data_IF_087024180642
#
_entry.id   IF_087024180642
#
_cell.length_a   1.000
_cell.length_b   1.000
_cell.length_c   1.000
_cell.angle_alpha   90.00
_cell.angle_beta   90.00
_cell.angle_gamma   90.00
#
_symmetry.space_group_name_H-M   'P 1'
#
loop_
_entity.id
_entity.type
_entity.pdbx_description
1 polymer ?
#
# COMPACT_ATOMS: atom_id res chain seq x y z
N UNK A 1 12.12 -4.20 -21.84
CA UNK A 1 11.36 -5.24 -21.55
C UNK A 1 10.14 -5.07 -20.52
N UNK A 2 8.99 -4.67 -21.02
CA UNK A 2 7.45 -4.22 -20.53
C UNK A 2 7.14 -5.85 -19.83
N UNK A 3 7.17 -5.46 -18.05
CA UNK A 3 6.58 -6.43 -17.17
C UNK A 3 5.12 -5.82 -17.31
N UNK A 4 3.89 -6.52 -17.86
CA UNK A 4 2.79 -6.28 -18.39
C UNK A 4 1.91 -6.22 -17.09
N UNK A 5 1.48 -4.71 -16.41
CA UNK A 5 0.08 -4.94 -15.32
C UNK A 5 -0.88 -5.82 -16.32
N UNK A 6 -0.67 -7.18 -14.95
CA UNK A 6 -1.53 -8.03 -15.12
C UNK A 6 -3.40 -7.90 -14.94
N UNK A 7 -3.86 -7.49 -15.60
CA UNK A 7 -5.36 -7.07 -15.67
C UNK A 7 -6.21 -8.59 -14.51
N UNK A 8 -7.09 -8.21 -13.46
CA UNK A 8 -7.82 -9.41 -12.99
C UNK A 8 -8.57 -9.55 -13.57
N UNK A 9 -9.06 -10.70 -14.24
CA UNK A 9 -10.20 -11.58 -15.06
C UNK A 9 -11.64 -10.66 -13.94
N UNK A 10 -12.26 -9.94 -14.99
CA UNK A 10 -13.34 -9.43 -14.52
C UNK A 10 -14.29 -10.38 -13.60
N UNK A 11 -14.52 -11.25 -13.70
CA UNK A 11 -14.73 -12.57 -12.78
C UNK A 11 -14.34 -12.32 -11.68
N UNK A 12 -13.22 -12.47 -11.71
CA UNK A 12 -12.60 -12.35 -9.82
C UNK A 12 -12.69 -10.63 -9.36
N UNK A 13 -12.77 -9.67 -10.09
CA UNK A 13 -13.18 -8.43 -9.73
C UNK A 13 -14.21 -8.36 -9.14
N UNK A 14 -15.08 -8.86 -9.73
CA UNK A 14 -17.02 -8.99 -9.42
C UNK A 14 -17.34 -9.69 -7.87
N UNK A 15 -16.61 -11.17 -7.57
CA UNK A 15 -16.14 -11.95 -6.39
C UNK A 15 -15.68 -10.93 -5.80
N UNK A 16 -14.30 -10.33 -5.48
CA UNK A 16 -14.05 -9.62 -4.69
C UNK A 16 -15.07 -8.62 -4.31
N UNK A 17 -15.23 -7.76 -5.52
CA UNK A 17 -16.78 -7.11 -4.77
C UNK A 17 -18.05 -7.39 -4.01
N UNK A 18 -17.74 -8.71 -3.82
CA UNK A 18 -19.49 -9.24 -3.17
C UNK A 18 -19.85 -9.40 -4.18
N UNK A 19 -19.82 -8.94 -5.72
CA UNK A 19 -20.47 -9.42 -6.90
C UNK A 19 -20.93 -10.64 -7.61
N UNK A 20 -21.68 -11.38 -7.47
CA UNK A 20 -21.85 -12.42 -8.46
C UNK A 20 -21.89 -11.86 -9.83
N UNK A 21 -21.38 -12.65 -11.24
CA UNK A 21 -21.63 -12.75 -11.86
C UNK A 21 -21.99 -13.95 -12.74
N UNK A 22 -23.23 -13.56 -13.78
CA UNK A 22 -23.21 -15.03 -14.77
C UNK A 22 -22.84 -14.14 -16.09
N UNK A 23 -22.20 -14.97 -16.95
CA UNK A 23 -22.04 -14.04 -18.31
C UNK A 23 -23.21 -14.89 -19.34
N UNK A 24 -23.70 -14.25 -19.72
CA UNK A 24 -24.57 -14.74 -20.75
C UNK A 24 -24.35 -14.48 -22.42
N UNK A 25 -23.32 -13.72 -22.40
CA UNK A 25 -22.58 -13.52 -24.10
C UNK A 25 -21.04 -13.02 -23.55
N UNK A 26 -20.30 -12.81 -24.38
CA UNK A 26 -19.47 -12.23 -24.92
C UNK A 26 -19.35 -10.77 -24.20
N UNK A 27 -20.24 -10.05 -24.22
CA UNK A 27 -20.40 -8.74 -24.12
C UNK A 27 -21.18 -8.52 -23.19
N UNK A 28 -22.25 -9.26 -22.85
CA UNK A 28 -23.38 -9.41 -21.79
C UNK A 28 -23.30 -10.22 -20.57
N UNK A 29 -23.39 -9.50 -19.15
CA UNK A 29 -23.14 -9.91 -18.14
C UNK A 29 -24.57 -9.69 -17.05
N UNK A 30 -24.98 -10.80 -16.34
CA UNK A 30 -25.49 -10.81 -15.67
C UNK A 30 -24.87 -10.41 -14.46
N UNK A 31 -25.20 -9.26 -13.22
CA UNK A 31 -24.35 -9.01 -12.41
C UNK A 31 -25.48 -8.60 -11.00
N UNK A 32 -25.62 -9.52 -9.74
CA UNK A 32 -25.48 -9.78 -8.70
C UNK A 32 -24.76 -9.19 -7.45
N UNK A 33 -25.24 -7.95 -7.16
CA UNK A 33 -24.44 -6.86 -6.74
C UNK A 33 -24.87 -7.81 -4.74
N UNK A 34 -24.44 -7.19 -4.39
CA UNK A 34 -24.53 -7.17 -2.83
C UNK A 34 -25.82 -7.16 -2.26
N UNK A 35 -26.52 -6.21 -2.66
CA UNK A 35 -27.79 -5.46 -2.53
C UNK A 35 -28.79 -6.07 -3.27
N UNK A 36 -28.60 -7.69 -3.84
CA UNK A 36 -29.55 -8.62 -4.50
C UNK A 36 -30.11 -8.44 -5.99
N UNK A 37 -30.44 -7.38 -6.15
CA UNK A 37 -31.04 -7.29 -7.48
C UNK A 37 -29.91 -7.07 -8.49
N UNK A 38 -30.27 -8.30 -9.63
CA UNK A 38 -29.82 -8.51 -10.44
C UNK A 38 -29.88 -7.52 -11.42
N UNK A 39 -28.82 -7.19 -11.87
CA UNK A 39 -28.35 -6.07 -13.47
C UNK A 39 -27.67 -6.58 -14.83
N UNK A 40 -28.86 -6.53 -15.49
CA UNK A 40 -27.82 -6.67 -16.82
C UNK A 40 -26.75 -5.89 -17.39
N UNK A 41 -25.92 -6.16 -17.48
CA UNK A 41 -24.70 -5.14 -17.68
C UNK A 41 -24.01 -5.70 -19.02
N UNK A 42 -23.79 -4.28 -20.36
CA UNK A 42 -23.30 -5.01 -21.48
C UNK A 42 -21.71 -3.97 -21.17
N UNK A 43 -20.79 -4.83 -21.21
CA UNK A 43 -19.54 -4.66 -21.25
C UNK A 43 -18.89 -4.13 -23.09
N UNK A 44 -18.19 -3.27 -22.34
CA UNK A 44 -17.15 -2.20 -23.53
C UNK A 44 -15.76 -2.57 -23.15
N UNK A 45 -14.55 -3.02 -23.86
CA UNK A 45 -13.79 -3.28 -23.15
C UNK A 45 -12.77 -1.85 -23.36
N UNK A 46 -11.84 -1.29 -22.80
CA UNK A 46 -10.90 -0.31 -23.41
C UNK A 46 -9.64 -0.54 -22.61
N UNK A 47 -8.53 -0.29 -23.50
CA UNK A 47 -6.95 -0.07 -23.27
C UNK A 47 -6.59 1.28 -22.22
N UNK A 48 -7.69 2.27 -22.20
CA UNK A 48 -7.62 3.11 -21.50
C UNK A 48 -9.04 3.55 -20.62
N UNK A 49 -8.55 4.84 -19.84
CA UNK A 49 -9.99 5.48 -19.17
C UNK A 49 -11.30 5.40 -19.92
N UNK A 50 -12.18 5.35 -20.23
CA UNK A 50 -13.26 6.17 -21.13
C UNK A 50 -13.31 7.51 -20.77
N UNK A 51 -13.79 8.43 -21.81
CA UNK A 51 -14.20 9.66 -21.91
C UNK A 51 -15.24 9.94 -21.57
N UNK A 52 -15.82 11.27 -20.83
CA UNK A 52 -17.14 11.23 -20.00
C UNK A 52 -18.53 11.66 -21.52
N UNK A 53 -17.59 11.80 -22.66
CA UNK A 53 -18.57 11.93 -23.95
C UNK A 53 -18.87 10.42 -24.55
N UNK A 54 -17.77 9.56 -24.74
CA UNK A 54 -17.65 7.60 -24.67
C UNK A 54 -18.94 7.50 -23.83
N UNK A 55 -18.68 7.76 -22.76
CA UNK A 55 -19.56 6.93 -21.67
C UNK A 55 -20.95 7.56 -22.09
N UNK A 56 -21.55 8.58 -22.41
CA UNK A 56 -23.06 8.92 -22.64
C UNK A 56 -23.23 8.49 -24.05
N UNK A 57 -22.24 8.23 -24.83
CA UNK A 57 -22.76 7.88 -26.30
C UNK A 57 -23.32 6.73 -26.02
N UNK A 58 -22.13 6.04 -25.51
CA UNK A 58 -22.60 4.51 -25.39
C UNK A 58 -24.38 4.02 -24.64
N UNK A 59 -24.16 4.68 -23.56
CA UNK A 59 -25.58 5.49 -22.45
C UNK A 59 -26.54 5.40 -23.76
N UNK A 60 -26.38 6.85 -23.94
CA UNK A 60 -27.50 6.80 -24.96
C UNK A 60 -27.95 5.99 -26.53
N UNK A 61 -27.36 5.10 -26.86
CA UNK A 61 -27.46 4.26 -27.97
C UNK A 61 -28.16 2.82 -27.39
N UNK A 62 -27.98 2.45 -26.19
CA UNK A 62 -28.39 1.21 -25.12
C UNK A 62 -29.92 0.95 -25.45
N UNK A 63 -30.22 -0.03 -25.24
CA UNK A 63 -31.76 -0.43 -24.73
C UNK A 63 -32.18 0.45 -23.35
N UNK A 64 -32.97 0.64 -23.45
CA UNK A 64 -33.58 0.80 -22.03
C UNK A 64 -33.70 0.11 -21.27
N UNK A 65 -33.06 0.39 -19.82
CA UNK A 65 -33.13 -0.80 -18.77
C UNK A 65 -31.52 -1.32 -18.57
N UNK A 66 -31.43 -1.07 -20.40
CA UNK A 66 -29.74 -1.72 -19.80
C UNK A 66 -28.63 -0.94 -19.29
N UNK A 67 -27.79 -1.51 -18.43
CA UNK A 67 -26.33 -0.87 -17.92
C UNK A 67 -25.02 -1.06 -18.88
N UNK A 68 -24.52 -0.02 -19.09
CA UNK A 68 -22.66 -0.07 -19.91
C UNK A 68 -21.96 0.28 -19.07
N UNK A 69 -21.06 -1.58 -18.91
CA UNK A 69 -20.06 -1.91 -18.50
C UNK A 69 -18.46 -1.45 -19.01
N UNK A 70 -17.81 -0.65 -18.39
CA UNK A 70 -16.72 -0.22 -18.88
C UNK A 70 -15.39 -1.08 -18.10
N UNK A 71 -14.74 -1.75 -18.91
CA UNK A 71 -13.85 -2.41 -18.52
C UNK A 71 -12.43 -1.98 -18.67
N UNK A 72 -11.48 -1.48 -18.20
CA UNK A 72 -10.57 -0.25 -17.98
C UNK A 72 -9.75 -0.88 -17.33
N UNK A 73 -8.07 -1.04 -17.74
CA UNK A 73 -7.37 -1.17 -16.57
C UNK A 73 -6.86 -0.41 -15.33
N UNK A 74 -7.41 0.87 -15.63
CA UNK A 74 -7.87 2.15 -14.67
C UNK A 74 -8.63 2.93 -14.85
N UNK A 75 -8.91 3.66 -13.43
CA UNK A 75 -10.22 4.10 -13.54
C UNK A 75 -9.72 5.83 -13.39
N UNK A 76 -10.59 6.47 -14.19
CA UNK A 76 -9.61 8.16 -13.37
C UNK A 76 -11.00 8.59 -12.50
N UNK A 77 -10.32 10.01 -12.01
CA UNK A 77 -11.75 11.02 -11.28
C UNK A 77 -12.25 11.14 -12.44
N UNK A 78 -12.64 11.54 -14.04
CA UNK A 78 -13.52 12.00 -14.62
C UNK A 78 -14.41 10.68 -14.81
N UNK A 79 -14.09 9.60 -15.19
CA UNK A 79 -14.81 8.51 -15.29
C UNK A 79 -15.73 7.70 -13.95
N UNK A 80 -15.21 7.92 -13.07
CA UNK A 80 -15.85 7.36 -11.82
C UNK A 80 -16.63 8.37 -11.14
N UNK A 81 -16.53 9.81 -11.48
CA UNK A 81 -17.66 10.52 -10.97
C UNK A 81 -18.91 10.60 -12.01
N UNK A 82 -18.82 10.51 -13.33
CA UNK A 82 -19.58 9.81 -14.53
C UNK A 82 -20.93 8.62 -13.79
N UNK A 83 -20.03 7.64 -13.56
CA UNK A 83 -20.15 6.27 -12.74
C UNK A 83 -21.35 6.57 -11.97
N UNK A 84 -20.67 7.17 -10.57
CA UNK A 84 -21.34 7.58 -9.43
C UNK A 84 -22.65 8.46 -9.46
N UNK A 85 -22.75 9.06 -10.76
CA UNK A 85 -23.68 10.02 -10.88
C UNK A 85 -24.60 9.70 -12.03
N UNK A 86 -24.58 8.71 -13.14
CA UNK A 86 -25.23 7.88 -13.73
C UNK A 86 -25.64 6.60 -13.32
N UNK A 87 -26.89 6.01 -12.47
CA UNK A 87 -27.09 4.37 -12.58
C UNK A 87 -26.82 3.32 -13.78
N UNK A 88 -26.98 3.83 -14.96
CA UNK A 88 -26.55 3.05 -16.18
C UNK A 88 -25.33 3.04 -16.87
N UNK A 89 -24.31 3.44 -16.12
CA UNK A 89 -23.45 3.31 -16.24
C UNK A 89 -22.11 2.67 -15.23
N UNK A 90 -21.94 1.44 -15.53
CA UNK A 90 -20.69 0.57 -14.59
C UNK A 90 -19.44 0.93 -14.86
N UNK A 91 -18.08 0.85 -13.91
CA UNK A 91 -17.13 1.00 -14.36
C UNK A 91 -16.14 -0.02 -13.63
N UNK A 92 -15.18 -1.05 -14.16
CA UNK A 92 -14.47 -2.22 -13.74
C UNK A 92 -12.80 -1.70 -14.08
N UNK A 93 -12.44 -1.89 -13.23
CA UNK A 93 -10.64 -1.22 -12.57
C UNK A 93 -10.58 -2.36 -12.61
N UNK A 94 -9.79 -3.02 -13.83
CA UNK A 94 -8.95 -4.23 -13.71
C UNK A 94 -7.56 -4.31 -13.42
N UNK A 95 -6.98 -3.11 -12.55
CA UNK A 95 -5.76 -3.27 -11.91
C UNK A 95 -5.85 -2.50 -11.05
N UNK A 96 -6.59 -1.66 -10.65
CA UNK A 96 -7.27 -0.83 -9.68
C UNK A 96 -8.10 -1.09 -8.68
N UNK A 97 -8.80 -2.50 -8.78
CA UNK A 97 -9.46 -3.05 -8.17
C UNK A 97 -10.83 -2.20 -8.14
N UNK A 98 -11.13 -1.36 -8.62
CA UNK A 98 -12.36 -0.23 -8.75
C UNK A 98 -13.87 -1.21 -9.35
N UNK A 99 -14.79 -1.32 -8.52
CA UNK A 99 -16.32 -1.90 -9.06
C UNK A 99 -16.96 -0.72 -8.74
N UNK A 100 -17.54 -0.01 -9.55
CA UNK A 100 -18.82 0.94 -9.58
C UNK A 100 -20.21 0.51 -10.57
N UNK A 101 -20.74 0.20 -9.77
CA UNK A 101 -22.21 -0.80 -10.32
C UNK A 101 -23.60 0.39 -9.39
N UNK A 102 -24.54 1.00 -10.67
CA UNK A 102 -25.97 1.72 -10.26
C UNK A 102 -25.61 2.68 -9.62
N UNK A 103 -24.45 3.37 -9.81
CA UNK A 103 -23.86 4.49 -8.53
C UNK A 103 -23.49 4.52 -7.54
N UNK A 104 -23.00 2.94 -7.00
CA UNK A 104 -22.46 2.48 -6.22
C UNK A 104 -20.96 2.26 -6.18
N UNK A 105 -20.00 2.62 -5.26
CA UNK A 105 -19.07 1.73 -5.25
C UNK A 105 -19.03 0.59 -4.53
N UNK A 106 -18.93 -0.69 -5.24
CA UNK A 106 -18.50 -1.75 -4.58
C UNK A 106 -17.39 -2.79 -4.00
N UNK A 107 -16.28 -1.97 -4.08
CA UNK A 107 -14.82 -1.69 -3.73
C UNK A 107 -15.60 -2.56 -2.23
N UNK A 108 -15.00 -3.77 -2.09
CA UNK A 108 -15.67 -4.25 -0.90
C UNK A 108 -15.32 -3.49 0.69
N UNK A 109 -16.38 -3.34 0.94
CA UNK A 109 -16.46 -3.35 2.67
C UNK A 109 -15.94 -3.46 3.04
N UNK A 110 -14.45 -3.15 4.07
CA UNK A 110 -13.42 -3.63 4.95
C UNK A 110 -14.46 -3.96 5.77
N UNK A 111 -14.40 -5.54 7.00
CA UNK A 111 -14.21 -5.97 7.80
C UNK A 111 -13.10 -5.92 8.47
N UNK A 112 -12.56 -5.30 9.10
CA UNK A 112 -11.07 -5.11 9.90
C UNK A 112 -10.21 -4.18 9.54
N UNK A 113 -10.42 -3.15 9.01
CA UNK A 113 -9.31 -1.94 8.44
C UNK A 113 -10.07 -0.46 8.58
N UNK A 114 -9.42 -0.18 9.45
CA UNK A 114 -10.17 1.22 9.86
C UNK A 114 -9.85 2.18 9.08
N UNK A 115 -10.77 3.70 9.39
CA UNK A 115 -11.71 4.17 8.76
C UNK A 115 -10.97 5.41 7.91
N UNK A 116 -11.24 4.88 6.32
CA UNK A 116 -11.06 6.19 5.11
C UNK A 116 -11.43 7.10 5.75
N UNK A 117 -11.20 8.09 6.16
CA UNK A 117 -11.04 9.73 6.08
C UNK A 117 -10.46 9.62 4.63
N UNK A 118 -11.22 10.89 3.88
CA UNK A 118 -10.78 11.29 2.81
C UNK A 118 -9.19 11.23 2.12
N UNK A 119 -8.40 10.86 0.80
CA UNK A 119 -7.40 10.89 0.25
C UNK A 119 -7.08 12.66 -0.06
N UNK A 120 -7.02 13.27 1.25
CA UNK A 120 -5.71 14.15 0.91
C UNK A 120 -4.80 13.18 1.02
N UNK A 121 -4.44 13.99 -0.40
CA UNK A 121 -2.68 13.50 -0.77
C UNK A 121 -1.94 13.04 0.26
N UNK A 122 -1.85 11.50 0.60
CA UNK A 122 -0.99 11.37 1.97
C UNK A 122 0.11 11.56 1.96
N UNK A 123 1.06 12.54 2.75
CA UNK A 123 2.01 12.47 2.78
C UNK A 123 3.32 11.89 2.83
N UNK A 124 4.20 11.11 1.97
CA UNK A 124 4.17 10.03 2.16
C UNK A 124 6.09 10.90 3.63
N UNK A 125 6.19 11.99 2.87
CA UNK A 125 6.97 12.92 3.52
C UNK A 125 6.88 13.19 4.66
N UNK A 126 5.74 13.04 5.19
CA UNK A 126 4.85 13.73 6.71
C UNK A 126 5.45 12.26 7.84
N UNK A 127 5.52 11.19 7.15
CA UNK A 127 5.60 9.97 7.69
C UNK A 127 6.80 9.73 7.73
N UNK A 128 7.79 10.25 6.61
CA UNK A 128 8.88 10.28 6.58
C UNK A 128 9.81 11.15 7.90
N UNK A 129 9.07 12.44 8.25
CA UNK A 129 9.61 13.36 9.14
C UNK A 129 9.08 12.98 10.79
N UNK A 130 8.12 12.19 10.78
CA UNK A 130 8.14 11.53 12.13
C UNK A 130 9.05 10.36 12.68
N UNK A 131 9.02 9.73 11.17
CA UNK A 131 10.32 8.41 11.67
C UNK A 131 11.50 8.96 11.81
N UNK A 132 11.70 10.33 10.88
CA UNK A 132 13.12 10.68 11.32
C UNK A 132 13.32 11.66 12.56
N UNK A 133 12.50 12.39 13.06
CA UNK A 133 11.98 13.21 14.53
C UNK A 133 12.09 11.55 15.02
N UNK A 134 11.69 10.62 15.39
CA UNK A 134 11.45 10.07 16.57
C UNK A 134 12.97 9.21 17.03
N UNK A 135 13.56 9.22 15.78
CA UNK A 135 15.10 8.15 15.66
C UNK A 135 16.25 9.17 16.96
N UNK A 136 16.35 10.14 17.22
CA UNK A 136 17.44 10.88 18.34
C UNK A 136 16.40 11.86 19.17
N UNK A 137 16.82 12.25 20.27
CA UNK A 137 16.64 13.44 21.04
C UNK A 137 17.34 14.40 20.90
N UNK A 138 18.52 14.38 19.80
CA UNK A 138 19.39 15.02 19.21
C UNK A 138 18.59 16.59 18.71
N UNK A 139 18.72 17.77 18.70
CA UNK A 139 18.12 18.83 17.58
C UNK A 139 18.80 18.32 16.31
N UNK A 140 17.98 18.70 15.38
CA UNK A 140 18.39 18.34 13.80
C UNK A 140 18.40 20.03 12.63
N UNK A 141 18.94 20.56 11.86
CA UNK A 141 18.68 21.27 10.82
C UNK A 141 17.60 20.86 10.03
N UNK A 142 17.05 21.60 9.47
CA UNK A 142 15.86 21.54 8.25
C UNK A 142 16.25 21.05 7.18
N UNK A 143 17.79 21.17 6.81
CA UNK A 143 18.43 20.40 5.58
C UNK A 143 18.71 18.98 5.93
N UNK A 144 19.21 18.93 7.26
CA UNK A 144 19.32 17.60 7.97
C UNK A 144 18.27 17.01 7.83
N UNK A 145 17.37 17.31 7.97
CA UNK A 145 15.82 16.41 8.42
C UNK A 145 15.31 16.29 6.86
N UNK A 146 15.76 17.27 6.03
CA UNK A 146 15.32 17.11 4.55
C UNK A 146 16.37 15.59 3.91
N UNK A 147 17.52 15.80 4.27
CA UNK A 147 18.34 14.77 3.48
C UNK A 147 17.87 13.04 4.28
N UNK A 148 17.39 13.41 5.62
CA UNK A 148 17.42 11.89 6.15
C UNK A 148 15.92 11.47 5.95
N UNK A 149 15.02 12.56 5.46
CA UNK A 149 13.54 11.78 5.12
C UNK A 149 14.12 11.74 3.54
N UNK A 150 14.58 11.72 2.68
CA UNK A 150 15.16 12.17 1.00
C UNK A 150 13.93 13.14 0.30
N UNK A 151 13.48 14.43 0.76
CA UNK A 151 12.74 15.43 0.69
C UNK A 151 13.18 16.74 0.53
N UNK A 152 12.78 17.41 0.29
CA UNK A 152 13.24 18.83 -0.41
C UNK A 152 12.72 19.42 1.28
N UNK A 153 14.15 20.40 1.70
CA UNK A 153 14.43 21.51 2.75
C UNK A 153 12.84 21.74 2.91
N UNK A 154 12.07 22.51 1.81
CA UNK A 154 10.92 23.78 1.50
C UNK A 154 10.23 22.72 2.24
N UNK A 155 10.26 21.35 1.76
CA UNK A 155 8.88 20.47 2.21
C UNK A 155 9.08 20.33 3.50
N UNK A 156 10.31 19.90 4.14
CA UNK A 156 10.33 19.82 5.58
C UNK A 156 9.58 21.39 6.37
N UNK A 157 10.38 22.31 5.84
CA UNK A 157 9.59 23.76 6.22
C UNK A 157 8.06 23.72 6.49
N UNK A 158 7.66 23.24 5.22
CA UNK A 158 5.96 23.64 5.42
C UNK A 158 5.32 22.45 6.33
N UNK A 159 5.95 21.46 6.15
CA UNK A 159 5.28 20.26 7.23
C UNK A 159 5.31 20.85 8.49
N UNK A 160 6.83 21.35 9.12
CA UNK A 160 6.97 21.94 10.47
C UNK A 160 5.97 23.34 10.42
N UNK A 161 5.30 23.98 9.82
CA UNK A 161 4.68 25.11 9.97
C UNK A 161 3.04 24.91 9.71
N UNK A 162 3.13 23.44 9.09
CA UNK A 162 1.35 23.05 9.00
C UNK A 162 1.04 22.50 9.74
N UNK A 163 2.06 21.87 11.01
CA UNK A 163 1.86 21.36 11.90
C UNK A 163 2.69 21.39 13.25
N UNK A 164 2.28 22.01 14.33
CA UNK A 164 3.30 22.33 15.55
C UNK A 164 3.42 21.57 16.64
N UNK A 165 2.77 20.05 16.18
CA UNK A 165 2.90 19.43 17.10
C UNK A 165 3.63 18.37 16.79
N UNK A 166 4.15 18.14 15.09
CA UNK A 166 5.71 17.30 15.06
C UNK A 166 6.88 17.71 15.40
N UNK A 167 7.43 18.81 15.98
CA UNK A 167 8.59 19.36 16.52
C UNK A 167 8.40 21.05 17.28
N UNK A 168 9.53 21.26 17.89
CA UNK A 168 9.69 22.64 18.54
C UNK A 168 11.01 23.09 18.09
N UNK A 169 11.32 24.03 17.91
CA UNK A 169 11.96 24.78 16.94
C UNK A 169 13.11 25.37 18.17
N UNK A 170 14.39 24.95 18.57
CA UNK A 170 15.81 25.26 19.31
C UNK A 170 16.70 25.71 18.61
N UNK A 171 17.41 26.20 19.24
CA UNK A 171 18.99 26.94 18.78
C UNK A 171 19.75 26.33 18.09
N UNK A 172 19.68 24.95 18.38
CA UNK A 172 20.51 24.00 17.42
C UNK A 172 19.77 23.19 16.76
N UNK A 173 18.83 23.77 15.95
CA UNK A 173 17.59 22.89 15.17
C UNK A 173 16.35 22.59 15.86
N UNK A 174 15.65 21.46 15.43
CA UNK A 174 14.09 21.17 15.51
C UNK A 174 14.44 19.60 16.40
N UNK A 175 13.66 19.31 16.95
CA UNK A 175 13.38 18.36 18.05
C UNK A 175 11.98 18.07 18.12
N UNK A 176 11.77 16.25 17.54
CA UNK A 176 10.29 16.15 18.56
C UNK A 176 9.57 16.87 19.64
N UNK A 177 8.69 16.97 19.59
CA UNK A 177 7.92 18.23 20.70
C UNK A 177 7.28 16.82 21.34
N UNK A 178 7.27 15.24 21.27
CA UNK A 178 6.67 14.26 21.73
C UNK A 178 6.75 13.19 21.38
N UNK A 179 7.89 12.50 21.20
CA UNK A 179 8.49 11.17 20.33
C UNK A 179 7.10 10.08 20.53
N UNK A 180 6.96 10.13 21.57
CA UNK A 180 5.80 8.93 21.69
C UNK A 180 4.69 9.51 21.39
N UNK A 181 3.70 10.15 21.16
CA UNK A 181 3.09 10.56 20.47
C UNK A 181 3.58 10.51 19.00
N UNK A 182 4.23 11.00 18.21
CA UNK A 182 4.20 10.50 16.87
C UNK A 182 4.52 9.22 16.65
N UNK A 183 4.95 8.37 17.42
CA UNK A 183 5.43 6.86 16.94
C UNK A 183 3.48 6.24 17.11
N UNK A 184 2.97 7.03 18.05
CA UNK A 184 1.57 6.15 18.05
C UNK A 184 0.73 6.90 16.84
N UNK A 185 0.98 8.07 16.90
CA UNK A 185 0.33 8.52 15.41
C UNK A 185 0.43 7.97 13.90
N UNK A 186 1.92 7.70 13.75
CA UNK A 186 2.71 6.60 12.82
C UNK A 186 1.84 5.56 12.82
N UNK A 187 1.84 4.45 13.71
CA UNK A 187 1.53 3.38 13.51
C UNK A 187 -0.50 3.32 13.64
N UNK A 188 -0.86 4.23 13.76
CA UNK A 188 -2.26 4.29 13.39
C UNK A 188 -2.35 5.37 12.11
N UNK A 189 -1.97 6.03 11.67
CA UNK A 189 -2.33 6.72 10.52
C UNK A 189 -1.51 6.26 9.33
N UNK A 190 -0.72 5.60 9.65
CA UNK A 190 0.29 5.14 8.46
C UNK A 190 -0.45 4.24 7.27
N UNK A 191 -0.28 4.55 5.72
CA UNK A 191 -1.65 3.97 5.07
C UNK A 191 -0.69 2.92 4.53
N UNK A 192 0.66 2.27 5.17
CA UNK A 192 1.76 1.66 3.82
C UNK A 192 2.13 2.37 2.93
N UNK A 193 3.47 1.44 2.69
CA UNK A 193 4.40 1.98 1.35
C UNK A 193 3.83 1.97 -0.32
N UNK A 194 2.74 1.61 0.00
CA UNK A 194 1.93 1.64 -1.50
C UNK A 194 2.55 0.70 -2.16
N UNK A 195 2.14 0.98 -3.80
CA UNK A 195 2.89 0.37 -4.81
C UNK A 195 2.50 -1.35 -5.21
N UNK A 196 3.47 -1.81 -5.99
CA UNK A 196 3.31 -3.05 -6.41
C UNK A 196 3.52 -4.19 -5.69
N UNK A 197 2.75 -4.96 -5.42
CA UNK A 197 3.52 -6.45 -4.20
C UNK A 197 3.38 -7.99 -5.52
N UNK A 198 4.85 -8.73 -5.08
CA UNK A 198 4.28 -10.05 -5.97
C UNK A 198 4.89 -11.47 -4.56
N UNK A 199 3.85 -12.07 -4.16
CA UNK A 199 3.90 -12.82 -3.04
C UNK A 199 4.32 -14.16 -3.88
N UNK A 200 5.97 -14.70 -3.05
CA UNK A 200 6.38 -15.82 -3.26
C UNK A 200 6.30 -16.74 -1.88
N UNK A 201 6.87 -18.49 -2.60
CA UNK A 201 6.41 -19.21 -1.29
C UNK A 201 8.30 -20.11 -1.90
N UNK A 202 8.53 -20.28 -0.44
CA UNK A 202 9.93 -21.41 -0.35
C UNK A 202 9.42 -22.41 0.63
N UNK A 203 9.85 -23.29 0.96
CA UNK A 203 10.21 -24.57 1.42
C UNK A 203 10.99 -24.11 2.39
N UNK A 204 11.90 -23.22 2.13
CA UNK A 204 12.97 -22.90 3.43
C UNK A 204 12.53 -22.01 4.65
N UNK A 205 13.42 -21.99 5.28
CA UNK A 205 13.17 -20.85 6.65
C UNK A 205 13.60 -19.46 6.48
N UNK A 206 11.87 -18.79 7.00
CA UNK A 206 11.70 -17.28 6.35
C UNK A 206 12.94 -17.04 6.33
N UNK A 207 13.66 -16.97 7.49
CA UNK A 207 15.12 -15.94 7.53
C UNK A 207 16.05 -16.10 6.30
N UNK A 208 16.05 -17.39 6.10
CA UNK A 208 16.93 -17.56 4.99
C UNK A 208 16.43 -17.37 3.71
N UNK A 209 14.74 -17.34 3.24
CA UNK A 209 14.47 -16.33 2.70
C UNK A 209 14.28 -15.36 1.89
N UNK A 210 14.51 -14.53 3.10
CA UNK A 210 14.76 -13.24 3.16
C UNK A 210 15.86 -12.65 2.65
N UNK A 211 17.09 -13.90 3.35
CA UNK A 211 18.59 -13.40 3.04
C UNK A 211 18.40 -13.83 1.28
N UNK A 212 18.14 -14.98 0.79
CA UNK A 212 18.17 -14.68 -0.37
C UNK A 212 17.55 -13.89 -1.34
N UNK A 213 16.50 -13.80 -1.07
CA UNK A 213 15.69 -12.53 -1.72
C UNK A 213 16.61 -11.14 -1.48
N UNK A 214 17.20 -11.23 -0.39
CA UNK A 214 18.07 -9.46 -0.92
C UNK A 214 18.79 -9.77 -0.96
N UNK A 215 19.62 -10.59 -1.29
CA UNK A 215 21.16 -10.84 -2.28
C UNK A 215 20.48 -11.04 -3.65
N UNK A 216 19.39 -10.91 -3.53
CA UNK A 216 18.67 -11.46 -5.59
C UNK A 216 19.18 -10.19 -6.49
N UNK A 217 18.68 -8.77 -5.51
CA UNK A 217 18.67 -7.46 -6.50
C UNK A 217 19.44 -6.51 -5.73
N UNK A 218 20.03 -5.43 -6.78
CA UNK A 218 21.02 -4.61 -6.39
C UNK A 218 20.34 -3.48 -5.03
N UNK A 219 18.91 -3.62 -5.34
CA UNK A 219 18.69 -2.47 -3.78
C UNK A 219 17.30 -3.13 -3.11
N UNK A 220 17.36 -3.86 -1.91
CA UNK A 220 16.64 -4.44 -1.12
C UNK A 220 16.04 -3.88 0.37
N UNK A 221 15.33 -3.92 1.21
CA UNK A 221 15.15 -3.53 2.35
C UNK A 221 14.59 -4.37 2.97
N UNK A 222 15.01 -5.23 4.04
CA UNK A 222 14.49 -6.48 5.01
C UNK A 222 13.04 -5.53 5.76
N UNK A 223 11.66 -5.86 5.80
CA UNK A 223 11.07 -5.52 6.73
C UNK A 223 10.13 -6.62 7.41
N UNK A 224 9.20 -6.15 8.37
CA UNK A 224 8.34 -7.20 8.99
C UNK A 224 9.51 -7.90 10.20
N UNK A 225 8.15 -9.22 9.95
CA UNK A 225 9.29 -10.23 11.06
C UNK A 225 10.63 -10.75 10.73
N UNK A 226 11.24 -10.08 9.18
CA UNK A 226 12.85 -10.24 8.61
C UNK A 226 14.02 -9.28 9.57
N UNK A 227 13.03 -7.90 9.20
CA UNK A 227 13.74 -6.56 10.54
C UNK A 227 13.94 -6.76 11.74
N UNK A 228 12.86 -7.19 11.74
CA UNK A 228 12.61 -7.45 13.54
C UNK A 228 13.67 -8.17 14.20
N UNK A 229 13.34 -9.50 13.42
CA UNK A 229 14.34 -10.92 13.75
C UNK A 229 15.90 -9.93 13.81
N UNK A 230 16.29 -9.64 12.84
CA UNK A 230 17.59 -8.92 12.76
C UNK A 230 18.37 -8.02 13.79
N UNK A 231 16.98 -6.74 13.93
CA UNK A 231 17.06 -6.13 15.29
C UNK A 231 16.83 -5.90 16.39
N UNK A 232 15.80 -6.73 16.34
CA UNK A 232 15.60 -7.38 18.44
C UNK A 232 14.79 -8.90 18.24
N UNK A 233 15.86 -9.86 17.47
CA UNK A 233 15.33 -11.03 17.84
C UNK A 233 14.14 -11.75 19.19
N UNK A 234 12.71 -11.97 19.04
CA UNK A 234 11.77 -12.36 19.95
C UNK A 234 10.84 -13.44 19.65
N UNK A 235 10.15 -13.40 18.58
CA UNK A 235 9.38 -14.34 18.28
C UNK A 235 10.17 -15.38 17.46
N UNK A 236 9.64 -15.92 16.69
CA UNK A 236 10.01 -17.17 15.34
C UNK A 236 9.05 -16.46 13.89
N UNK A 237 10.09 -15.92 12.52
CA UNK A 237 9.65 -15.54 11.56
C UNK A 237 8.54 -16.46 11.01
N UNK A 238 7.12 -16.10 10.98
CA UNK A 238 6.49 -16.67 9.96
C UNK A 238 6.10 -16.15 8.50
N UNK A 239 6.61 -15.26 8.14
CA UNK A 239 6.65 -14.43 6.34
C UNK A 239 8.05 -13.36 6.96
N UNK A 240 8.15 -13.04 5.28
CA UNK A 240 9.45 -12.00 5.27
C UNK A 240 8.75 -10.91 4.44
N UNK A 241 9.29 -9.50 4.17
CA UNK A 241 8.86 -8.68 3.95
C UNK A 241 9.95 -7.89 3.38
N UNK A 242 9.60 -7.36 2.02
CA UNK A 242 11.53 -6.89 1.46
C UNK A 242 10.80 -5.58 0.48
N UNK A 243 10.94 -4.41 0.58
CA UNK A 243 10.70 -3.54 -0.23
C UNK A 243 11.99 -2.81 -1.04
N UNK A 244 11.81 -3.25 -2.44
CA UNK A 244 13.28 -3.37 -3.45
C UNK A 244 12.14 -2.31 -4.66
N UNK A 245 13.45 -1.84 -4.87
CA UNK A 245 13.87 -0.98 -6.20
C UNK A 245 12.72 -1.21 -7.52
N UNK A 246 12.93 -2.52 -7.62
CA UNK A 246 11.83 -3.13 -8.72
C UNK A 246 11.98 -4.85 -7.98
N UNK A 247 11.08 -5.40 -9.53
CA UNK A 247 10.86 -6.48 -9.36
C UNK A 247 12.01 -7.54 -8.74
N UNK A 248 12.06 -8.52 -8.22
CA UNK A 248 13.14 -9.42 -8.07
C UNK A 248 13.07 -10.91 -9.03
N UNK A 249 14.76 -11.42 -9.27
CA UNK A 249 14.24 -12.81 -10.27
C UNK A 249 14.55 -13.92 -9.24
N UNK A 250 13.53 -13.91 -8.42
CA UNK A 250 13.56 -15.09 -7.76
C UNK A 250 13.11 -16.66 -7.75
N UNK A 251 12.68 -16.81 -9.04
CA UNK A 251 12.81 -17.95 -9.94
C UNK A 251 14.01 -18.90 -9.76
N UNK A 252 14.80 -18.02 -10.20
CA UNK A 252 16.45 -18.49 -9.88
C UNK A 252 16.77 -18.96 -8.94
N UNK A 253 16.32 -18.31 -7.46
CA UNK A 253 16.52 -18.51 -6.51
C UNK A 253 15.73 -19.68 -5.59
N UNK A 254 14.91 -20.84 -6.26
CA UNK A 254 14.15 -21.54 -5.70
C UNK A 254 13.07 -20.70 -4.88
N UNK A 255 12.32 -20.06 -5.67
CA UNK A 255 11.26 -19.37 -5.40
C UNK A 255 10.08 -19.49 -6.40
N UNK A 256 8.70 -19.98 -5.73
CA UNK A 256 8.20 -19.92 -6.55
C UNK A 256 6.96 -19.01 -6.11
N UNK A 257 6.58 -17.95 -7.77
CA UNK A 257 5.28 -16.70 -7.28
C UNK A 257 4.10 -17.60 -7.18
N UNK A 258 3.67 -16.89 -6.21
CA UNK A 258 1.72 -17.63 -5.67
C UNK A 258 0.80 -16.59 -5.21
N UNK A 259 -0.20 -16.53 -5.44
CA UNK A 259 -1.29 -15.66 -5.16
C UNK A 259 -1.78 -16.11 -3.83
N UNK A 260 -0.93 -17.79 -3.16
CA UNK A 260 -1.90 -18.50 -1.91
C UNK A 260 -1.97 -18.31 -0.49
N UNK A 261 -2.48 -17.85 -0.06
CA UNK A 261 -1.91 -17.31 1.57
C UNK A 261 -1.28 -17.70 2.16
N UNK A 262 -1.04 -18.83 1.92
CA UNK A 262 0.75 -20.01 2.27
C UNK A 262 1.86 -19.28 1.75
N UNK A 263 2.12 -18.20 1.29
CA UNK A 263 2.82 -17.33 0.64
C UNK A 263 3.84 -16.59 1.78
N UNK A 264 5.38 -17.21 2.04
CA UNK A 264 6.06 -16.97 3.26
C UNK A 264 7.12 -15.92 2.74
N UNK A 265 6.54 -15.19 1.41
CA UNK A 265 7.83 -14.28 1.17
C UNK A 265 6.70 -13.10 0.35
N UNK A 266 6.71 -11.67 0.88
CA UNK A 266 6.80 -11.24 0.00
C UNK A 266 7.36 -9.44 -0.22
N UNK A 267 7.30 -9.47 -1.73
CA UNK A 267 8.42 -8.31 -2.21
C UNK A 267 7.53 -7.09 -3.05
N UNK A 268 7.66 -5.71 -2.18
CA UNK A 268 6.79 -4.66 -2.90
C UNK A 268 7.88 -3.75 -3.20
N UNK A 269 7.38 -3.30 -4.64
CA UNK A 269 8.02 -1.81 -5.01
C UNK A 269 6.98 -1.20 -4.65
N UNK A 270 7.69 0.24 -3.38
CA UNK A 270 6.90 0.52 -2.90
C UNK A 270 6.38 2.26 -3.81
N UNK A 271 5.46 2.69 -3.30
CA UNK A 271 4.79 4.03 -4.15
C UNK A 271 5.85 5.23 -3.13
N UNK A 272 5.86 5.16 -1.65
CA UNK A 272 6.58 5.78 -0.67
C UNK A 272 8.26 5.37 -1.05
N UNK A 273 8.85 6.53 -1.37
CA UNK A 273 10.39 6.50 -2.10
C UNK A 273 10.96 6.81 -0.77
N UNK A 274 10.19 7.58 0.25
CA UNK A 274 11.22 7.87 1.18
C UNK A 274 11.86 6.76 2.22
N UNK A 275 11.35 5.56 2.13
CA UNK A 275 12.12 4.34 2.88
C UNK A 275 13.14 4.12 3.13
N UNK A 276 14.05 4.28 1.71
CA UNK A 276 15.47 4.48 1.59
C UNK A 276 16.15 5.82 2.24
N UNK A 277 16.23 6.59 2.21
CA UNK A 277 16.52 7.72 3.01
C UNK A 277 16.60 7.77 4.37
N UNK A 278 15.39 6.99 4.92
CA UNK A 278 14.94 6.84 6.29
C UNK A 278 15.55 5.98 7.00
N UNK A 279 15.87 4.84 5.86
CA UNK A 279 16.15 3.72 6.50
C UNK A 279 17.69 3.79 6.69
N UNK A 280 18.67 4.53 5.31
CA UNK A 280 19.45 4.77 5.84
C UNK A 280 20.34 6.26 6.82
N UNK A 281 19.30 6.64 7.04
CA UNK A 281 19.37 7.45 8.68
C UNK A 281 19.51 6.73 9.74
N UNK A 282 18.80 5.40 9.95
CA UNK A 282 18.69 4.71 11.31
C UNK A 282 19.74 3.45 11.12
N UNK A 283 20.29 3.10 10.16
CA UNK A 283 21.37 1.83 9.36
C UNK A 283 21.88 2.18 8.23
N UNK A 284 23.04 2.80 8.46
CA UNK A 284 23.91 3.29 7.58
C UNK A 284 24.47 2.69 6.66
N UNK A 285 24.42 1.12 6.78
CA UNK A 285 24.58 -0.48 6.35
C UNK A 285 23.57 -0.46 5.08
N UNK A 286 21.98 0.27 5.61
CA UNK A 286 21.22 -0.10 4.33
C UNK A 286 20.64 -1.25 4.24
N UNK A 287 20.41 -2.43 5.38
CA UNK A 287 19.85 -3.68 5.56
C UNK A 287 18.44 -3.90 5.68
N UNK A 288 17.87 -3.14 6.32
CA UNK A 288 16.53 -3.12 6.86
C UNK A 288 15.67 -1.75 6.53
N UNK A 289 14.85 -1.34 6.83
CA UNK A 289 13.91 -0.57 6.97
C UNK A 289 14.15 -0.08 8.38
N UNK A 290 13.93 1.88 8.68
CA UNK A 290 13.58 1.45 9.73
C UNK A 290 12.75 1.33 10.85
N UNK A 291 12.48 1.15 12.45
CA UNK A 291 11.89 0.40 13.13
C UNK A 291 10.68 0.89 13.35
N UNK A 292 10.16 1.70 12.78
CA UNK A 292 8.72 1.91 12.58
C UNK A 292 8.00 1.43 11.26
N UNK A 293 8.77 1.62 10.13
CA UNK A 293 8.60 0.50 9.65
C UNK A 293 7.82 -0.82 9.85
N UNK A 294 9.30 -1.30 9.97
CA UNK A 294 9.21 -2.81 10.88
C UNK A 294 8.29 -3.06 11.44
N UNK A 295 7.75 -2.25 12.34
CA UNK A 295 7.22 -2.68 13.09
C UNK A 295 5.32 -2.29 12.69
N UNK A 296 5.72 -1.48 12.03
CA UNK A 296 4.20 -1.48 11.00
C UNK A 296 3.77 -2.82 10.23
N UNK A 297 4.83 -3.32 9.45
CA UNK A 297 4.51 -4.51 8.52
C UNK A 297 4.28 -6.02 9.83
N UNK A 298 5.45 -5.87 10.79
CA UNK A 298 5.27 -6.83 11.78
C UNK A 298 3.74 -6.95 12.29
N UNK A 299 2.94 -5.73 12.52
CA UNK A 299 1.46 -5.61 12.50
C UNK A 299 0.23 -6.54 11.61
N UNK A 300 1.32 -6.70 10.87
CA UNK A 300 0.20 -7.52 9.47
C UNK A 300 1.04 -8.57 9.17
N UNK A 301 1.74 -9.69 10.04
CA UNK A 301 2.27 -10.49 9.93
C UNK A 301 1.56 -11.50 10.17
N UNK A 302 0.53 -11.09 11.84
CA UNK A 302 -0.39 -12.38 12.29
C UNK A 302 0.38 -12.91 13.20
N UNK A 303 -0.49 -13.24 14.26
CA UNK A 303 0.09 -13.94 14.99
C UNK A 303 -0.18 -13.43 16.79
N UNK A 304 -0.75 -14.33 17.89
CA UNK A 304 -1.30 -13.81 19.02
C UNK A 304 0.10 -12.88 19.70
N UNK A 305 0.98 -13.01 19.13
CA UNK A 305 2.46 -12.65 19.70
C UNK A 305 3.14 -11.08 19.17
N UNK A 306 2.07 -10.67 18.28
CA UNK A 306 2.58 -9.94 17.40
C UNK A 306 3.00 -8.48 18.38
N UNK A 307 2.20 -7.86 19.33
CA UNK A 307 1.83 -7.22 19.89
C UNK A 307 3.10 -7.12 21.18
N UNK A 308 3.60 -8.09 21.13
CA UNK A 308 5.15 -8.41 22.37
C UNK A 308 5.86 -7.96 21.52
N UNK A 309 6.19 -8.53 20.37
CA UNK A 309 7.58 -8.52 19.40
C UNK A 309 7.41 -6.95 19.00
N UNK A 310 6.08 -6.34 18.77
CA UNK A 310 6.65 -4.94 18.27
C UNK A 310 6.80 -4.09 19.39
N UNK A 311 6.30 -4.55 20.55
CA UNK A 311 7.27 -3.57 21.84
C UNK A 311 8.20 -3.50 21.98
N UNK A 312 8.60 -5.55 21.91
CA UNK A 312 10.39 -5.06 22.09
C UNK A 312 11.18 -4.65 20.96
N UNK A 313 10.53 -4.47 19.71
CA UNK A 313 11.27 -3.94 18.88
C UNK A 313 11.57 -2.45 18.86
N UNK A 314 10.11 -2.00 19.47
CA UNK A 314 10.34 -0.19 19.57
C UNK A 314 10.96 -0.11 20.85
N UNK A 315 10.55 -0.78 21.82
CA UNK A 315 11.56 -0.58 22.94
C UNK A 315 12.84 -0.09 22.57
N UNK A 316 13.67 -1.42 22.23
CA UNK A 316 15.29 -1.71 21.71
C UNK A 316 15.52 -0.28 20.55
N UNK A 317 14.75 0.27 19.96
CA UNK A 317 15.27 1.23 19.22
C UNK A 317 15.16 2.33 19.35
N UNK A 318 13.56 2.68 20.73
CA UNK A 318 13.43 3.99 21.58
C UNK A 318 13.66 3.87 22.67
N UNK A 319 14.92 3.22 23.37
CA UNK A 319 15.29 3.10 24.39
C UNK A 319 15.12 4.12 25.54
N UNK A 320 15.48 5.22 24.39
CA UNK A 320 15.91 6.73 25.45
C UNK A 320 14.69 7.91 25.34
N UNK A 321 13.15 7.23 25.46
CA UNK A 321 12.30 7.67 25.32
C UNK A 321 11.59 7.43 27.02
N UNK A 322 12.28 6.33 27.54
CA UNK A 322 12.36 6.55 29.11
C UNK A 322 13.06 7.29 29.69
#
# INVERSE_FOLDING_TARGET
>A
MTRVDAAIPLQELLSDAGAAARILSPRDVQITPPSGARIDVRLVFLSRPPTAREMRQQVGAAAAGTTIGFVTPRINSISRRVALADPRVALFGTTDGVVILRGEELTPAADDRQPNSGHRRVSSALFALQRVLTRTPEPRFQSELARECGVSQVTVSNLLAADSGLAEKTTRGWIARDPRSLLDRFLTDYPGAGGLSQLWYSSRPVIEQAERAWKSGPRALLSGDSAADAIAPWRIPTSAVLYAESSLPLESSGFAETDSPEATLRVVVPADRTLWATATAWYPTGRTVDPLIAAWDLKRTGGSDVDEAVDHLLDKELAWFR
#
